data_IF_007552602913
#
_entry.id   IF_007552602913
#
_cell.length_a   1.000
_cell.length_b   1.000
_cell.length_c   1.000
_cell.angle_alpha   90.00
_cell.angle_beta   90.00
_cell.angle_gamma   90.00
#
_symmetry.space_group_name_H-M   'P 1'
#
loop_
_entity.id
_entity.type
_entity.pdbx_description
1 polymer ?
#
# COMPACT_ATOMS: atom_id res chain seq x y z
N UNK A 1 -34.70 3.82 37.90
CA UNK A 1 -33.59 3.73 37.72
C UNK A 1 -33.05 4.58 36.31
N UNK A 2 -32.47 6.12 36.73
CA UNK A 2 -32.73 7.08 35.54
C UNK A 2 -31.38 6.85 34.76
N UNK A 3 -31.18 6.90 34.08
CA UNK A 3 -30.63 6.72 32.44
C UNK A 3 -29.82 7.97 32.50
N UNK A 4 -28.95 8.49 33.53
CA UNK A 4 -28.00 9.74 33.15
C UNK A 4 -27.77 9.69 31.79
N UNK A 5 -28.39 10.68 31.14
CA UNK A 5 -28.43 11.35 29.65
C UNK A 5 -26.90 11.42 29.52
N UNK A 6 -25.95 10.40 29.25
CA UNK A 6 -24.74 10.41 28.52
C UNK A 6 -24.39 12.04 27.96
N UNK A 7 -24.15 13.32 28.54
CA UNK A 7 -23.61 14.19 27.65
C UNK A 7 -23.05 14.41 26.85
N UNK A 8 -22.63 14.25 25.51
CA UNK A 8 -22.31 14.75 24.38
C UNK A 8 -20.84 15.27 24.83
N UNK A 9 -20.90 16.51 25.53
CA UNK A 9 -20.37 17.64 25.59
C UNK A 9 -19.12 17.23 26.36
N UNK A 10 -19.62 16.35 27.34
CA UNK A 10 -18.36 15.36 28.42
C UNK A 10 -17.14 14.93 27.43
N UNK A 11 -17.53 14.06 26.40
CA UNK A 11 -16.78 12.88 25.39
C UNK A 11 -15.41 14.64 25.32
N UNK A 12 -14.34 14.00 25.65
CA UNK A 12 -12.72 14.25 25.66
C UNK A 12 -12.47 13.33 24.58
N UNK A 13 -11.65 14.01 23.35
CA UNK A 13 -11.42 13.67 22.27
C UNK A 13 -10.01 13.40 22.10
N UNK A 14 -9.13 12.01 22.25
CA UNK A 14 -8.25 11.40 22.58
C UNK A 14 -7.32 12.02 22.31
N UNK A 15 -6.00 12.44 23.00
CA UNK A 15 -4.83 12.58 22.31
C UNK A 15 -4.57 12.37 20.73
N UNK A 16 -4.56 12.78 19.55
CA UNK A 16 -4.38 12.89 18.26
C UNK A 16 -5.24 12.21 18.00
N UNK A 17 -6.67 13.21 18.11
CA UNK A 17 -7.56 12.76 17.46
C UNK A 17 -8.07 11.17 17.64
N UNK A 18 -7.59 10.13 18.83
CA UNK A 18 -7.57 8.75 18.54
C UNK A 18 -6.92 8.18 17.90
N UNK A 19 -5.11 8.54 17.06
CA UNK A 19 -4.56 7.69 16.62
C UNK A 19 -3.48 7.01 17.30
N UNK A 20 -3.67 5.58 17.13
CA UNK A 20 -3.16 4.62 17.99
C UNK A 20 -2.56 3.96 17.54
N UNK A 21 -1.06 3.94 17.53
CA UNK A 21 -0.41 2.49 17.15
C UNK A 21 -0.98 1.30 16.79
N UNK A 22 -1.37 0.61 17.74
CA UNK A 22 -2.09 -0.55 18.09
C UNK A 22 -3.00 -0.50 17.03
N UNK A 23 -4.09 0.00 16.74
CA UNK A 23 -5.12 0.24 15.78
C UNK A 23 -4.43 0.08 14.11
N UNK A 24 -3.18 0.92 14.36
CA UNK A 24 -2.27 0.57 13.11
C UNK A 24 -2.27 -0.63 12.59
N UNK A 25 -1.45 -0.69 13.91
CA UNK A 25 -0.98 -2.74 13.72
C UNK A 25 -1.70 -3.75 13.37
N UNK A 26 -3.38 -3.28 14.20
CA UNK A 26 -4.31 -4.09 14.08
C UNK A 26 -4.65 -4.10 12.68
N UNK A 27 -4.74 -3.05 12.13
CA UNK A 27 -5.46 -2.99 10.60
C UNK A 27 -4.41 -3.54 9.36
N UNK A 28 -2.68 -3.47 9.60
CA UNK A 28 -2.10 -3.95 8.86
C UNK A 28 -2.01 -5.21 8.96
N UNK A 29 -2.18 -5.95 10.11
CA UNK A 29 -1.83 -7.60 10.31
C UNK A 29 -3.18 -8.10 9.42
N UNK A 30 -4.50 -7.36 9.56
CA UNK A 30 -5.39 -7.65 9.08
C UNK A 30 -6.04 -7.66 7.68
N UNK A 31 -5.15 -6.44 6.82
CA UNK A 31 -4.25 -6.69 5.51
C UNK A 31 -3.46 -7.44 5.26
N UNK A 32 -2.70 -7.76 5.56
CA UNK A 32 -1.40 -9.11 5.72
C UNK A 32 -1.82 -10.11 5.45
N UNK A 33 -3.04 -10.44 6.39
CA UNK A 33 -3.85 -11.52 6.16
C UNK A 33 -4.66 -12.00 5.18
N UNK A 34 -4.93 -10.61 4.56
CA UNK A 34 -6.11 -11.24 3.21
C UNK A 34 -5.38 -11.69 2.02
N UNK A 35 -5.18 -13.15 1.76
CA UNK A 35 -4.86 -13.44 0.69
C UNK A 35 -4.52 -13.25 -0.86
N UNK A 36 -5.94 -12.61 -0.86
CA UNK A 36 -6.40 -12.17 -2.29
C UNK A 36 -5.24 -11.09 -2.51
N UNK A 37 -5.66 -9.62 -1.72
CA UNK A 37 -4.58 -8.91 -1.24
C UNK A 37 -3.33 -8.65 -1.59
N UNK A 38 -3.14 -9.53 -1.03
CA UNK A 38 -1.39 -9.94 -1.23
C UNK A 38 -0.77 -10.58 -2.29
N UNK A 39 -1.68 -12.01 -3.15
CA UNK A 39 -1.24 -12.82 -4.18
C UNK A 39 -1.33 -11.26 -5.39
N UNK A 40 -2.74 -10.66 -5.20
CA UNK A 40 -3.10 -9.74 -6.41
C UNK A 40 -1.52 -8.11 -6.07
N UNK A 41 -1.39 -7.80 -5.14
CA UNK A 41 -0.60 -6.63 -5.03
C UNK A 41 0.99 -7.01 -4.71
N UNK A 42 1.83 -8.14 -4.45
CA UNK A 42 3.01 -8.18 -4.28
C UNK A 42 2.99 -9.76 -5.03
N UNK A 43 2.72 -10.11 -5.25
CA UNK A 43 3.07 -12.01 -5.66
C UNK A 43 2.66 -11.78 -7.04
N UNK A 44 1.87 -10.97 -7.82
CA UNK A 44 1.21 -10.85 -9.34
C UNK A 44 2.41 -10.24 -9.98
N UNK A 45 2.77 -8.69 -9.68
CA UNK A 45 3.33 -7.74 -10.37
C UNK A 45 5.02 -8.36 -10.55
N UNK A 46 5.30 -9.53 -9.57
CA UNK A 46 6.41 -10.13 -9.60
C UNK A 46 6.80 -11.40 -9.82
N UNK A 47 5.84 -11.73 -9.54
CA UNK A 47 6.02 -13.03 -11.22
C UNK A 47 5.32 -12.54 -12.69
N UNK A 48 4.39 -11.52 -13.12
CA UNK A 48 4.34 -11.20 -14.51
C UNK A 48 5.94 -10.78 -14.61
N UNK A 49 6.79 -10.19 -13.71
CA UNK A 49 8.42 -9.53 -14.08
C UNK A 49 9.23 -10.57 -14.70
N UNK A 50 8.86 -11.82 -13.82
CA UNK A 50 9.85 -13.17 -14.21
C UNK A 50 9.46 -14.09 -15.10
N UNK A 51 7.79 -13.83 -15.43
CA UNK A 51 7.49 -14.61 -16.83
C UNK A 51 7.93 -13.66 -17.51
N UNK A 52 7.58 -12.58 -18.15
CA UNK A 52 8.02 -11.75 -19.15
C UNK A 52 9.91 -11.76 -19.18
N UNK A 53 10.44 -11.59 -17.74
CA UNK A 53 11.68 -11.54 -18.06
C UNK A 53 12.86 -12.63 -18.81
N UNK A 54 12.07 -13.81 -18.85
CA UNK A 54 12.72 -14.64 -19.93
C UNK A 54 13.02 -14.77 -21.15
N UNK A 55 12.37 -13.71 -21.78
CA UNK A 55 12.39 -13.71 -23.53
C UNK A 55 14.29 -12.63 -23.61
N UNK A 56 14.72 -12.96 -25.03
CA UNK A 56 16.05 -12.81 -25.57
C UNK A 56 16.17 -11.21 -25.52
N UNK A 57 15.38 -10.23 -25.73
CA UNK A 57 15.03 -9.16 -25.82
C UNK A 57 15.72 -8.00 -24.32
N UNK A 58 15.63 -8.47 -23.29
CA UNK A 58 15.60 -7.87 -22.40
C UNK A 58 17.07 -7.15 -21.79
N UNK A 59 18.00 -7.46 -22.67
CA UNK A 59 19.16 -7.21 -22.57
C UNK A 59 19.79 -5.55 -22.96
N UNK A 60 18.87 -5.42 -24.34
CA UNK A 60 18.79 -4.32 -25.02
C UNK A 60 19.23 -3.38 -24.38
N UNK A 61 20.14 -2.10 -24.45
CA UNK A 61 19.52 -0.61 -24.10
C UNK A 61 18.56 0.49 -24.56
N UNK A 62 17.63 0.62 -23.41
CA UNK A 62 16.37 1.24 -23.21
C UNK A 62 16.89 2.86 -22.47
N UNK A 63 17.30 3.84 -23.02
CA UNK A 63 17.43 4.92 -22.31
C UNK A 63 18.83 4.87 -21.55
N UNK A 64 18.43 5.07 -20.32
CA UNK A 64 19.46 4.99 -19.09
C UNK A 64 20.27 3.93 -18.54
N UNK A 65 19.20 2.24 -19.28
CA UNK A 65 19.61 1.26 -18.60
C UNK A 65 18.94 0.26 -20.04
N UNK A 66 18.60 -0.72 -19.19
CA UNK A 66 18.04 -2.01 -20.17
C UNK A 66 16.71 -1.83 -20.22
N UNK A 67 16.19 -2.97 -21.63
CA UNK A 67 14.50 -3.54 -21.27
C UNK A 67 14.16 -4.19 -20.00
N UNK A 68 14.97 -4.95 -19.27
CA UNK A 68 14.91 -5.57 -18.30
C UNK A 68 14.34 -4.31 -17.18
N UNK A 69 15.33 -3.28 -16.72
CA UNK A 69 14.83 -2.53 -15.80
C UNK A 69 14.30 -1.61 -15.72
N UNK A 70 13.40 -1.34 -17.24
CA UNK A 70 12.34 -0.25 -17.67
C UNK A 70 10.71 -1.24 -17.04
N UNK A 71 10.54 -2.19 -17.46
CA UNK A 71 9.70 -3.74 -17.15
C UNK A 71 10.23 -3.87 -15.58
N UNK A 72 10.64 -3.91 -15.01
CA UNK A 72 10.70 -3.95 -13.60
C UNK A 72 10.67 -2.71 -12.69
N UNK A 73 10.54 -1.75 -13.31
CA UNK A 73 10.02 -0.21 -12.80
C UNK A 73 8.69 -0.29 -12.95
N UNK A 74 8.25 -0.73 -14.45
CA UNK A 74 6.75 -0.82 -15.00
C UNK A 74 6.14 -1.28 -13.78
N UNK A 75 6.58 -2.52 -13.13
CA UNK A 75 5.60 -3.74 -12.41
C UNK A 75 5.81 -3.09 -11.04
N UNK A 76 6.38 -2.35 -10.40
CA UNK A 76 7.04 -1.64 -9.35
C UNK A 76 5.90 -1.00 -9.03
N UNK A 77 5.26 -0.25 -10.31
CA UNK A 77 4.17 0.71 -10.28
C UNK A 77 3.04 0.29 -10.04
N UNK A 78 2.87 -0.93 -11.01
CA UNK A 78 1.79 -1.21 -11.25
C UNK A 78 1.37 -1.99 -9.91
N UNK A 79 2.06 -2.73 -9.25
CA UNK A 79 2.16 -3.50 -8.19
C UNK A 79 1.96 -2.20 -7.07
N UNK A 80 2.35 -1.44 -7.03
CA UNK A 80 1.60 0.30 -5.85
C UNK A 80 0.50 0.48 -6.79
N UNK A 81 0.42 0.92 -7.86
CA UNK A 81 -1.12 0.97 -8.43
C UNK A 81 -2.48 0.72 -7.54
N UNK A 82 -2.43 -1.17 -7.65
CA UNK A 82 -2.86 -1.98 -7.31
C UNK A 82 -3.02 -1.82 -6.17
N UNK A 83 -1.86 -2.34 -5.01
CA UNK A 83 -2.34 -1.91 -3.66
C UNK A 83 -3.06 -0.38 -3.13
N UNK A 84 -2.55 0.60 -3.87
CA UNK A 84 -3.59 1.73 -3.89
C UNK A 84 -4.88 1.65 -4.00
N UNK A 85 -5.60 1.00 -5.51
CA UNK A 85 -6.91 0.92 -5.36
C UNK A 85 -7.75 0.04 -4.55
N UNK A 86 -6.88 -1.68 -3.83
CA UNK A 86 -7.40 -2.08 -3.03
C UNK A 86 -7.98 -1.53 -1.65
N UNK A 87 -6.52 -0.70 -1.26
CA UNK A 87 -7.28 0.09 -0.08
C UNK A 87 -8.06 1.32 -0.64
N UNK A 88 -8.01 1.97 -1.48
CA UNK A 88 -9.58 3.04 -2.01
C UNK A 88 -10.83 1.91 -1.97
N UNK A 89 -10.95 0.97 -2.54
CA UNK A 89 -12.03 -0.18 -2.50
C UNK A 89 -12.29 -0.56 -1.07
N UNK A 90 -11.48 -0.85 -0.46
CA UNK A 90 -11.98 -1.08 1.24
C UNK A 90 -12.25 0.10 1.82
N UNK A 91 -11.56 0.87 1.70
CA UNK A 91 -12.67 2.43 1.94
C UNK A 91 -14.15 2.62 1.87
N UNK A 92 -14.00 2.43 0.27
CA UNK A 92 -15.31 2.37 -0.35
C UNK A 92 -16.52 1.54 0.26
N UNK A 93 -16.01 0.07 0.57
CA UNK A 93 -16.53 -0.65 0.75
C UNK A 93 -17.11 -0.67 2.47
N UNK A 94 -16.19 -0.15 3.14
CA UNK A 94 -16.81 0.03 4.72
C UNK A 94 -17.57 1.77 4.51
N UNK A 95 -17.62 2.78 4.11
CA UNK A 95 -18.52 3.58 3.61
C UNK A 95 -20.05 2.82 3.39
N UNK A 96 -19.57 2.15 2.30
CA UNK A 96 -21.31 1.53 1.97
C UNK A 96 -22.00 0.68 3.00
N UNK A 97 -21.02 -0.02 3.62
CA UNK A 97 -21.86 -0.74 4.71
C UNK A 97 -21.59 0.31 6.24
N UNK A 98 -21.86 1.65 5.86
CA UNK A 98 -22.35 2.18 7.22
C UNK A 98 -21.03 2.51 8.40
N UNK A 99 -19.94 2.29 8.15
CA UNK A 99 -18.53 2.53 9.26
C UNK A 99 -18.92 3.38 9.13
N UNK A 100 -18.92 4.73 8.73
CA UNK A 100 -18.71 5.91 8.23
C UNK A 100 -19.92 6.89 9.63
N UNK A 101 -21.30 5.91 10.09
CA UNK A 101 -22.16 6.07 10.59
C UNK A 101 -22.14 5.56 12.54
N UNK A 102 -20.96 4.66 12.21
CA UNK A 102 -20.41 4.04 13.47
C UNK A 102 -19.40 4.88 13.87
N UNK A 103 -18.73 5.25 12.98
CA UNK A 103 -17.45 6.25 13.63
C UNK A 103 -17.81 7.37 14.04
N UNK A 104 -18.90 8.50 13.54
CA UNK A 104 -19.47 9.22 14.26
C UNK A 104 -20.16 9.19 15.92
N UNK A 105 -19.76 7.99 16.33
CA UNK A 105 -20.88 7.30 17.97
C UNK A 105 -19.33 7.18 18.50
N UNK A 106 -18.27 7.26 17.74
CA UNK A 106 -16.78 7.18 18.52
C UNK A 106 -16.39 8.75 19.04
N UNK A 107 -15.80 8.72 19.53
CA UNK A 107 -14.80 10.02 19.76
C UNK A 107 -13.31 9.85 18.42
N UNK A 108 -13.40 9.34 17.52
CA UNK A 108 -12.19 9.18 16.75
C UNK A 108 -12.75 10.00 15.43
N UNK A 109 -11.11 11.05 15.30
CA UNK A 109 -11.62 11.79 14.48
C UNK A 109 -11.41 11.42 12.59
N UNK A 110 -12.55 11.55 11.97
CA UNK A 110 -12.55 11.00 10.27
C UNK A 110 -11.04 11.37 9.99
N UNK A 111 -10.59 12.40 10.03
CA UNK A 111 -9.24 12.43 9.08
C UNK A 111 -8.10 11.77 9.67
N UNK A 112 -8.18 11.37 10.77
CA UNK A 112 -7.18 10.19 11.45
C UNK A 112 -7.78 8.74 11.17
N UNK A 113 -8.94 8.35 10.75
CA UNK A 113 -9.15 7.14 10.16
C UNK A 113 -8.84 7.68 8.63
N UNK A 114 -8.67 8.25 7.68
CA UNK A 114 -7.96 8.28 6.27
C UNK A 114 -6.77 8.19 6.75
N UNK A 115 -6.43 8.87 7.32
CA UNK A 115 -4.69 9.28 7.53
C UNK A 115 -4.02 7.77 7.40
N UNK A 116 -4.47 7.05 8.42
CA UNK A 116 -4.18 5.05 8.73
C UNK A 116 -4.24 4.74 7.93
N UNK A 117 -5.63 4.33 6.82
CA UNK A 117 -5.93 3.56 5.61
C UNK A 117 -4.83 4.47 4.90
N UNK A 118 -4.04 5.69 4.63
CA UNK A 118 -3.30 5.74 3.82
C UNK A 118 -1.93 5.92 3.87
N UNK A 119 -1.82 5.71 5.56
CA UNK A 119 -0.27 4.95 5.89
C UNK A 119 -0.13 3.71 5.40
N UNK A 120 -1.40 2.79 5.97
CA UNK A 120 -1.30 1.36 5.27
C UNK A 120 -0.81 1.04 4.05
N UNK A 121 -1.94 1.50 3.22
CA UNK A 121 -1.44 1.42 1.77
C UNK A 121 0.08 2.22 1.06
N UNK A 122 0.26 3.06 1.79
CA UNK A 122 1.75 3.62 1.46
C UNK A 122 2.85 2.52 2.31
N UNK A 123 2.73 1.87 3.26
CA UNK A 123 3.69 0.65 3.67
C UNK A 123 3.65 -0.27 2.33
N UNK A 124 2.08 -0.72 2.54
CA UNK A 124 2.05 -2.16 1.28
C UNK A 124 2.35 -2.06 0.19
N UNK A 125 2.35 -0.48 -0.32
CA UNK A 125 3.21 0.12 -1.71
C UNK A 125 4.49 -0.28 -1.58
N UNK A 126 4.77 0.60 -0.28
CA UNK A 126 6.80 0.20 -0.31
C UNK A 126 7.01 -1.67 -0.35
N UNK A 127 6.26 -2.31 0.46
CA UNK A 127 6.58 -3.92 0.53
C UNK A 127 6.82 -4.10 -1.10
N UNK A 128 5.59 -3.93 -1.87
CA UNK A 128 5.27 -4.10 -2.72
C UNK A 128 6.58 -3.86 -4.24
N UNK A 129 6.87 -2.67 -3.87
CA UNK A 129 7.95 -1.75 -5.03
C UNK A 129 9.22 -2.79 -4.37
N UNK A 130 9.66 -2.93 -3.22
CA UNK A 130 10.69 -3.77 -2.47
C UNK A 130 10.71 -5.12 -3.18
N UNK A 131 9.50 -6.11 -3.15
CA UNK A 131 9.55 -7.35 -3.25
C UNK A 131 9.98 -6.97 -5.40
N UNK A 132 9.25 -6.41 -6.04
CA UNK A 132 9.68 -6.26 -7.65
C UNK A 132 11.05 -5.90 -7.69
N UNK A 133 11.66 -5.35 -6.77
CA UNK A 133 12.91 -4.78 -6.76
C UNK A 133 14.06 -5.58 -6.54
N UNK A 134 14.05 -6.29 -5.65
CA UNK A 134 14.46 -7.46 -4.81
C UNK A 134 14.23 -8.72 -5.79
N UNK A 135 13.44 -9.32 -6.23
CA UNK A 135 13.65 -9.97 -7.58
C UNK A 135 14.42 -9.57 -8.55
N UNK A 136 14.31 -8.26 -9.20
CA UNK A 136 14.99 -7.86 -10.12
C UNK A 136 16.75 -7.60 -10.16
N UNK A 137 16.94 -7.34 -8.70
CA UNK A 137 18.40 -7.93 -8.19
C UNK A 137 19.02 -9.45 -8.02
N UNK A 138 17.92 -10.01 -7.88
CA UNK A 138 18.37 -11.83 -7.80
C UNK A 138 18.43 -12.13 -9.11
N UNK A 139 17.31 -11.87 -10.30
CA UNK A 139 17.72 -11.99 -11.21
C UNK A 139 18.96 -11.56 -12.37
N UNK A 140 19.84 -10.63 -11.70
CA UNK A 140 20.70 -10.43 -12.06
C UNK A 140 20.88 -9.62 -13.82
N UNK A 141 19.49 -9.05 -14.30
CA UNK A 141 19.04 -8.60 -15.53
C UNK A 141 19.02 -7.34 -15.77
N UNK A 142 18.42 -6.78 -14.47
CA UNK A 142 17.96 -5.57 -14.35
C UNK A 142 19.37 -4.57 -14.17
N UNK A 143 19.63 -3.82 -15.21
CA UNK A 143 20.82 -3.03 -14.95
C UNK A 143 20.83 -1.06 -15.19
N UNK A 144 21.23 -0.81 -14.05
CA UNK A 144 20.34 0.91 -14.15
C UNK A 144 21.55 1.49 -13.14
N UNK A 145 22.17 2.41 -13.16
CA UNK A 145 22.89 3.06 -12.01
C UNK A 145 21.84 3.04 -11.17
N UNK A 146 22.58 3.05 -9.95
CA UNK A 146 21.99 2.90 -8.17
C UNK A 146 20.88 3.98 -8.17
N UNK A 147 21.67 5.03 -8.21
CA UNK A 147 21.12 6.43 -8.06
C UNK A 147 19.47 6.58 -8.59
N UNK A 148 19.25 6.04 -10.20
CA UNK A 148 17.92 5.74 -10.96
C UNK A 148 17.39 4.37 -9.45
N UNK A 149 17.74 3.92 -9.01
CA UNK A 149 17.01 2.85 -8.50
C UNK A 149 16.33 2.78 -7.76
N UNK A 150 16.84 4.12 -6.74
CA UNK A 150 16.55 4.46 -5.38
C UNK A 150 15.71 5.56 -5.97
N UNK A 151 16.20 6.58 -6.71
CA UNK A 151 15.12 7.85 -7.74
C UNK A 151 13.58 7.15 -8.20
N UNK A 152 13.83 5.94 -8.73
CA UNK A 152 12.17 4.89 -9.21
C UNK A 152 11.84 4.58 -8.20
N UNK A 153 12.21 4.21 -7.22
CA UNK A 153 11.52 3.42 -6.34
C UNK A 153 10.77 4.42 -5.14
N UNK A 154 11.22 5.77 -5.12
CA UNK A 154 10.29 6.86 -4.35
C UNK A 154 9.70 7.34 -5.67
N UNK A 155 9.67 7.65 -6.54
CA UNK A 155 8.81 8.21 -7.93
C UNK A 155 7.67 7.69 -7.61
N UNK A 156 8.08 5.62 -7.55
CA UNK A 156 6.51 4.88 -7.53
C UNK A 156 5.83 4.99 -6.39
N UNK A 157 6.41 5.56 -5.44
CA UNK A 157 5.75 5.54 -3.72
C UNK A 157 4.64 6.78 -4.36
N UNK A 158 5.21 8.02 -4.59
CA UNK A 158 4.31 9.28 -4.63
C UNK A 158 3.57 9.23 -5.33
#
# INVERSE_FOLDING_TARGET
>A
MSIDAIDPSTRRVPPLGGFNLTVLRIELARTLRNRRTIVFTLIFPAALFLAIGSSAGWQQRAGHGNVAAYIMVSMALYGAALTAAAGGAMVATERALGWSRQLRLTPLNPAVYIAMKTLIALVLGAVAISVVNVVGVIQGRAEMPSHLWVGCAVLTLV
#
